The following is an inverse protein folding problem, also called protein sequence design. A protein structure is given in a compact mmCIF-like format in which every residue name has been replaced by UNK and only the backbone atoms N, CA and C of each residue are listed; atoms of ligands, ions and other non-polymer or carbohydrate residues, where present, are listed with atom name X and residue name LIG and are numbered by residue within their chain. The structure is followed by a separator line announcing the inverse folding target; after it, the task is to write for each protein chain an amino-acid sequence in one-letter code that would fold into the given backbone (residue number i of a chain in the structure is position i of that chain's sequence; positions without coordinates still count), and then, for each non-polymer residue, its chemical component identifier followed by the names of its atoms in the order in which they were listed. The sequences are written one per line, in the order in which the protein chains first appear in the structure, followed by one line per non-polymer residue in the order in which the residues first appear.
data_IF_442438514693
#
_entry.id   IF_442438514693
#
_cell.length_a   1.000
_cell.length_b   1.000
_cell.length_c   1.000
_cell.angle_alpha   90.00
_cell.angle_beta   90.00
_cell.angle_gamma   90.00
#
_symmetry.space_group_name_H-M   'P 1'
#
loop_
_entity.id
_entity.type
_entity.pdbx_description
1 polymer ?
#
# COMPACT_ATOMS: atom_id res chain seq x y z
N UNK A 1 -8.86 56.41 -31.27
CA UNK A 1 -7.38 57.37 -30.77
C UNK A 1 -6.65 57.59 -29.97
N UNK A 2 -5.59 57.58 -29.36
CA UNK A 2 -4.77 57.93 -28.44
C UNK A 2 -5.16 59.45 -27.30
N UNK A 3 -5.01 59.68 -26.42
CA UNK A 3 -4.47 58.24 -25.50
C UNK A 3 -3.47 59.61 -24.43
N UNK A 4 -2.51 58.31 -23.60
CA UNK A 4 -2.00 59.49 -21.95
C UNK A 4 -2.39 60.41 -21.26
N UNK A 5 -1.71 60.91 -20.19
CA UNK A 5 -0.88 59.50 -19.24
C UNK A 5 -1.13 60.00 -17.45
N UNK A 6 -0.88 58.96 -16.52
CA UNK A 6 0.26 59.13 -15.30
C UNK A 6 -1.09 59.88 -14.38
N UNK A 7 -1.12 59.27 -12.93
CA UNK A 7 -0.20 59.59 -11.90
C UNK A 7 -0.13 58.23 -10.74
N UNK A 8 0.73 58.38 -10.28
CA UNK A 8 1.25 57.16 -9.28
C UNK A 8 0.53 57.52 -8.13
N UNK A 9 0.80 56.52 -7.02
CA UNK A 9 0.32 56.52 -5.75
C UNK A 9 0.30 55.02 -4.81
N UNK A 10 1.25 55.19 -3.92
CA UNK A 10 1.81 53.92 -3.53
C UNK A 10 0.77 53.22 -2.40
N UNK A 11 1.33 52.02 -1.97
CA UNK A 11 1.36 51.51 -0.62
C UNK A 11 0.38 50.09 -0.08
N UNK A 12 0.71 49.05 0.92
CA UNK A 12 0.26 48.16 1.58
C UNK A 12 -0.72 47.68 1.14
N UNK A 13 -1.08 46.29 1.54
CA UNK A 13 -0.02 45.21 2.17
C UNK A 13 -0.53 45.22 3.99
N UNK A 14 -1.51 43.85 3.62
CA UNK A 14 -1.65 42.94 4.66
C UNK A 14 -1.77 41.53 4.48
N UNK A 15 -1.24 41.00 5.23
CA UNK A 15 -1.39 39.29 4.41
C UNK A 15 -2.60 38.99 6.13
N UNK A 16 -3.35 37.73 5.39
CA UNK A 16 -4.20 37.50 6.52
C UNK A 16 -4.22 35.50 6.33
N UNK A 17 -3.23 34.38 6.71
CA UNK A 17 -3.29 33.29 6.78
C UNK A 17 -4.49 32.57 7.01
N UNK A 18 -4.82 31.62 6.45
CA UNK A 18 -6.17 30.82 7.11
C UNK A 18 -6.02 29.45 6.18
N UNK A 19 -4.62 28.87 7.20
CA UNK A 19 -4.39 27.49 6.97
C UNK A 19 -5.49 26.31 7.53
N UNK A 20 -6.69 26.38 7.05
CA UNK A 20 -7.41 25.23 6.93
C UNK A 20 -7.82 24.23 5.93
N UNK A 21 -6.92 23.60 5.67
CA UNK A 21 -7.59 22.48 4.82
C UNK A 21 -5.82 21.59 4.89
N UNK A 22 -5.42 20.52 5.76
CA UNK A 22 -4.60 20.03 5.36
C UNK A 22 -5.01 18.28 4.35
N UNK A 23 -5.03 18.43 3.52
CA UNK A 23 -5.24 17.39 2.84
C UNK A 23 -3.84 16.19 2.70
N UNK A 24 -4.48 15.34 3.54
CA UNK A 24 -3.26 13.75 3.67
C UNK A 24 -3.40 13.28 2.69
N UNK A 25 -2.29 13.65 1.75
CA UNK A 25 -2.46 13.29 0.43
C UNK A 25 -2.17 11.26 0.41
N UNK A 26 -2.85 11.21 -0.12
CA UNK A 26 -3.09 9.19 -0.28
C UNK A 26 -2.02 8.59 -0.90
N UNK A 27 -0.39 8.18 0.04
CA UNK A 27 0.34 6.95 -0.45
C UNK A 27 -0.11 6.41 -1.59
N UNK A 28 0.43 6.40 -2.89
CA UNK A 28 0.33 5.62 -4.13
C UNK A 28 0.84 4.40 -3.49
N UNK A 29 -0.11 3.38 -3.56
CA UNK A 29 -0.12 1.79 -3.36
C UNK A 29 0.29 1.04 -4.74
N UNK A 30 1.95 0.80 -4.84
CA UNK A 30 3.15 0.38 -5.71
C UNK A 30 2.65 -0.94 -5.78
N UNK A 31 1.50 -1.42 -6.31
CA UNK A 31 1.36 -3.13 -6.30
C UNK A 31 2.40 -3.52 -7.37
N UNK A 32 3.19 -4.00 -7.26
CA UNK A 32 4.39 -4.62 -8.44
C UNK A 32 3.23 -6.31 -8.34
N UNK A 33 2.45 -6.01 -10.00
CA UNK A 33 1.66 -7.38 -10.74
C UNK A 33 3.25 -7.83 -11.18
N UNK A 34 3.19 -9.57 -10.78
CA UNK A 34 4.27 -10.18 -11.55
C UNK A 34 4.16 -10.28 -13.10
N UNK A 35 4.72 -9.93 -13.92
CA UNK A 35 4.70 -10.72 -15.34
C UNK A 35 5.09 -12.28 -15.23
N UNK A 36 4.14 -13.33 -15.31
CA UNK A 36 4.55 -14.47 -15.49
C UNK A 36 3.84 -15.14 -16.71
N UNK A 37 5.20 -15.13 -17.61
CA UNK A 37 5.28 -15.46 -18.53
C UNK A 37 4.49 -17.14 -18.67
N UNK A 38 3.58 -17.70 -19.36
CA UNK A 38 3.75 -19.09 -19.01
C UNK A 38 2.54 -19.78 -20.92
N UNK A 39 4.26 -19.95 -21.85
CA UNK A 39 4.06 -20.18 -23.04
C UNK A 39 3.23 -21.36 -23.02
N UNK A 40 2.42 -21.49 -23.91
CA UNK A 40 1.08 -23.29 -24.40
C UNK A 40 1.41 -23.20 -25.33
N UNK A 41 1.36 -24.85 -25.78
CA UNK A 41 0.77 -25.66 -27.34
C UNK A 41 1.45 -26.65 -26.81
N UNK A 42 1.21 -27.71 -27.25
CA UNK A 42 -0.13 -27.82 -27.81
C UNK A 42 -0.45 -29.53 -27.81
N UNK A 43 -2.08 -29.89 -27.83
CA UNK A 43 -2.26 -31.14 -27.90
C UNK A 43 -4.04 -31.57 -27.16
N UNK A 44 -4.83 -32.17 -28.58
CA UNK A 44 -5.86 -33.00 -28.24
C UNK A 44 -5.28 -34.17 -27.62
N UNK A 45 -6.12 -35.42 -27.38
CA UNK A 45 -7.83 -35.72 -27.64
C UNK A 45 -8.21 -36.51 -26.28
N UNK A 46 -9.82 -37.07 -26.56
CA UNK A 46 -10.28 -37.98 -26.12
C UNK A 46 -11.21 -37.56 -24.98
N UNK A 47 -12.17 -37.29 -24.40
CA UNK A 47 -13.35 -37.96 -24.36
C UNK A 47 -13.49 -39.19 -23.35
N UNK A 48 -14.92 -39.88 -22.76
CA UNK A 48 -15.71 -38.97 -22.06
C UNK A 48 -16.35 -39.48 -20.85
N UNK A 49 -17.17 -38.82 -19.79
CA UNK A 49 -18.55 -39.78 -18.95
C UNK A 49 -19.05 -38.72 -18.68
N UNK A 50 -20.26 -38.78 -18.39
CA UNK A 50 -21.33 -37.54 -17.16
C UNK A 50 -20.98 -36.86 -16.27
N UNK A 51 -21.99 -36.32 -15.65
CA UNK A 51 -23.75 -36.19 -15.73
C UNK A 51 -23.45 -34.84 -14.59
N UNK A 52 -24.77 -34.15 -14.47
CA UNK A 52 -26.01 -34.02 -14.77
C UNK A 52 -26.81 -32.67 -15.65
N UNK A 53 -27.77 -32.65 -16.06
CA UNK A 53 -28.94 -31.61 -15.60
C UNK A 53 -28.94 -30.06 -15.87
N UNK A 54 -29.27 -29.08 -16.41
CA UNK A 54 -30.36 -28.61 -16.40
C UNK A 54 -30.91 -28.44 -18.05
N UNK A 55 -31.79 -28.42 -18.05
CA UNK A 55 -32.70 -28.33 -19.63
C UNK A 55 -34.06 -27.07 -20.00
N UNK A 56 -33.70 -25.67 -20.22
CA UNK A 56 -34.33 -24.64 -20.66
C UNK A 56 -34.80 -25.25 -22.14
N UNK A 57 -36.73 -25.20 -22.19
CA UNK A 57 -36.78 -25.45 -23.78
C UNK A 57 -37.15 -24.16 -24.40
N UNK A 58 -36.75 -23.77 -25.59
CA UNK A 58 -37.51 -22.79 -26.49
C UNK A 58 -36.97 -23.53 -27.84
N UNK A 59 -37.13 -24.43 -28.09
CA UNK A 59 -37.42 -25.16 -29.96
C UNK A 59 -38.19 -24.69 -30.17
N UNK A 60 -38.85 -23.77 -31.14
CA UNK A 60 -39.83 -23.27 -31.76
C UNK A 60 -40.33 -24.47 -32.59
N UNK A 61 -40.65 -25.73 -32.57
CA UNK A 61 -40.97 -26.79 -33.02
C UNK A 61 -41.99 -26.99 -34.19
N UNK A 62 -41.55 -26.46 -35.51
CA UNK A 62 -42.51 -26.38 -36.58
C UNK A 62 -42.12 -28.15 -37.15
N UNK A 63 -42.85 -28.31 -36.85
CA UNK A 63 -42.75 -30.06 -36.76
C UNK A 63 -42.50 -30.24 -38.11
N UNK A 64 -41.21 -30.91 -38.29
CA UNK A 64 -41.51 -31.72 -39.49
C UNK A 64 -42.10 -32.85 -40.00
N UNK A 65 -43.62 -32.78 -40.01
CA UNK A 65 -44.80 -33.65 -40.34
C UNK A 65 -43.91 -34.39 -41.60
N UNK A 66 -43.28 -35.58 -41.86
CA UNK A 66 -43.21 -36.56 -42.85
C UNK A 66 -44.51 -36.73 -43.05
N UNK A 67 -44.74 -36.13 -44.11
CA UNK A 67 -46.09 -36.22 -45.03
C UNK A 67 -45.85 -37.74 -45.80
N UNK A 68 -46.27 -38.87 -44.94
CA UNK A 68 -46.65 -40.17 -45.75
C UNK A 68 -47.23 -39.91 -47.04
N UNK A 69 -46.61 -40.27 -47.86
CA UNK A 69 -46.94 -40.46 -49.52
C UNK A 69 -47.72 -41.92 -49.31
N UNK A 70 -49.30 -41.34 -48.86
CA UNK A 70 -49.84 -43.03 -48.42
C UNK A 70 -49.57 -43.80 -49.73
N UNK A 71 -48.90 -44.91 -48.98
CA UNK A 71 -48.81 -45.93 -49.92
C UNK A 71 -51.00 -46.35 -50.18
N UNK A 72 -50.93 -47.05 -51.13
CA UNK A 72 -52.18 -46.32 -51.46
C UNK A 72 -52.32 -48.62 -50.89
N UNK A 73 -53.02 -48.41 -50.04
CA UNK A 73 -53.44 -50.24 -49.78
C UNK A 73 -53.64 -50.86 -50.78
N UNK A 74 -52.90 -51.39 -51.24
CA UNK A 74 -53.00 -52.81 -52.46
C UNK A 74 -53.88 -53.66 -51.11
N UNK A 75 -55.02 -53.50 -50.77
CA UNK A 75 -55.79 -54.78 -50.27
C UNK A 75 -55.63 -55.65 -51.29
N UNK A 76 -55.31 -56.81 -51.01
CA UNK A 76 -54.79 -57.96 -51.37
C UNK A 76 -56.39 -58.85 -51.15
N UNK A 77 -56.99 -58.31 -52.24
CA UNK A 77 -58.22 -59.14 -52.61
C UNK A 77 -57.55 -60.35 -53.01
N UNK A 78 -57.66 -61.37 -52.40
CA UNK A 78 -57.61 -62.71 -52.72
C UNK A 78 -58.90 -63.36 -53.19
N UNK A 79 -59.02 -62.53 -54.19
CA UNK A 79 -60.63 -63.53 -55.21
C UNK A 79 -59.57 -65.03 -55.52
N UNK A 80 -60.68 -65.65 -54.86
CA UNK A 80 -60.55 -67.33 -55.25
C UNK A 80 -61.44 -67.64 -56.43
N UNK A 81 -60.89 -67.09 -57.69
CA UNK A 81 -61.49 -67.34 -58.49
C UNK A 81 -60.89 -68.54 -59.30
N UNK A 82 -62.17 -69.68 -59.46
CA UNK A 82 -61.99 -71.29 -60.15
C UNK A 82 -60.44 -70.85 -60.51
N UNK A 83 -59.24 -72.13 -60.13
CA UNK A 83 -58.41 -72.44 -61.33
C UNK A 83 -58.27 -73.67 -62.07
N UNK A 84 -59.68 -73.09 -62.98
CA UNK A 84 -60.02 -74.22 -64.24
C UNK A 84 -60.72 -73.37 -65.46
N UNK A 85 -60.32 -73.70 -66.38
CA UNK A 85 -60.48 -72.92 -67.53
C UNK A 85 -60.23 -71.59 -67.48
N UNK A 86 -58.93 -71.29 -67.41
CA UNK A 86 -58.51 -69.69 -68.25
C UNK A 86 -58.12 -70.27 -69.91
N UNK A 87 -59.16 -69.61 -70.66
CA UNK A 87 -58.03 -69.74 -71.83
C UNK A 87 -56.52 -69.39 -72.04
N UNK A 88 -55.81 -69.98 -72.68
CA UNK A 88 -54.26 -69.86 -72.89
C UNK A 88 -54.11 -68.66 -73.04
N UNK A 89 -54.70 -67.74 -73.93
CA UNK A 89 -54.38 -66.63 -74.63
C UNK A 89 -55.19 -65.29 -73.38
N UNK A 90 -56.34 -65.55 -72.59
CA UNK A 90 -56.26 -64.81 -71.33
C UNK A 90 -55.24 -64.72 -70.23
N UNK A 91 -54.69 -65.95 -70.07
CA UNK A 91 -53.32 -66.05 -68.93
C UNK A 91 -52.47 -65.79 -69.62
N UNK A 92 -51.95 -65.34 -71.00
CA UNK A 92 -50.70 -64.45 -71.81
C UNK A 92 -51.19 -63.29 -71.23
N UNK A 93 -52.53 -62.48 -71.54
CA UNK A 93 -52.56 -61.34 -71.54
C UNK A 93 -53.25 -60.56 -70.18
N UNK A 94 -53.01 -61.60 -68.93
CA UNK A 94 -53.03 -61.10 -67.55
C UNK A 94 -51.28 -61.06 -67.45
N UNK A 95 -50.35 -62.19 -68.20
CA UNK A 95 -49.12 -62.15 -67.56
C UNK A 95 -48.41 -61.29 -68.33
N UNK A 96 -49.00 -60.49 -69.84
CA UNK A 96 -48.66 -59.54 -70.44
C UNK A 96 -48.67 -58.11 -69.70
N UNK A 97 -49.65 -58.19 -69.08
CA UNK A 97 -50.36 -56.57 -68.20
C UNK A 97 -49.55 -56.23 -66.99
N UNK A 98 -49.07 -57.73 -66.26
CA UNK A 98 -48.64 -57.64 -65.08
C UNK A 98 -46.96 -57.71 -65.74
N UNK A 99 -46.67 -58.04 -66.95
CA UNK A 99 -45.20 -57.52 -66.64
C UNK A 99 -44.95 -55.67 -67.31
N UNK A 100 -46.34 -55.47 -68.45
CA UNK A 100 -46.10 -53.75 -68.36
C UNK A 100 -46.62 -53.38 -67.38
N UNK A 101 -47.01 -53.34 -66.73
CA UNK A 101 -47.37 -52.75 -65.03
C UNK A 101 -46.13 -52.87 -64.36
N UNK A 102 -45.01 -54.15 -64.06
CA UNK A 102 -44.21 -54.16 -63.57
C UNK A 102 -42.92 -53.27 -64.52
N UNK A 103 -43.06 -52.87 -65.75
CA UNK A 103 -42.34 -51.93 -66.17
C UNK A 103 -42.54 -50.35 -65.46
N UNK A 104 -44.37 -50.04 -66.33
CA UNK A 104 -44.61 -49.13 -65.23
C UNK A 104 -43.82 -48.58 -64.17
N UNK A 105 -44.53 -49.71 -62.97
CA UNK A 105 -43.88 -49.46 -61.48
C UNK A 105 -42.17 -49.47 -61.30
N UNK A 106 -41.44 -49.65 -62.44
CA UNK A 106 -39.80 -49.20 -62.32
C UNK A 106 -39.64 -48.59 -63.31
N UNK A 107 -39.98 -47.82 -64.35
CA UNK A 107 -40.70 -46.56 -64.12
C UNK A 107 -40.03 -45.86 -63.66
N UNK A 108 -41.44 -45.52 -62.76
CA UNK A 108 -41.54 -44.62 -61.73
C UNK A 108 -40.80 -44.65 -60.48
N UNK A 109 -40.66 -46.23 -60.05
CA UNK A 109 -39.44 -46.16 -58.91
C UNK A 109 -37.92 -45.58 -59.58
N UNK A 110 -37.72 -45.38 -60.63
CA UNK A 110 -36.49 -44.68 -61.35
C UNK A 110 -36.20 -43.19 -61.43
N UNK A 111 -37.72 -42.47 -61.52
CA UNK A 111 -37.97 -41.42 -61.71
C UNK A 111 -37.92 -40.65 -60.55
N UNK A 112 -38.95 -41.29 -59.40
CA UNK A 112 -38.79 -41.59 -57.63
C UNK A 112 -36.86 -41.09 -57.05
N UNK A 113 -36.75 -42.12 -57.33
CA UNK A 113 -35.35 -42.16 -57.23
C UNK A 113 -34.25 -41.39 -57.55
N UNK A 114 -34.54 -40.93 -58.85
CA UNK A 114 -33.68 -39.30 -59.39
C UNK A 114 -34.26 -38.31 -58.38
N UNK A 115 -35.22 -38.06 -58.06
CA UNK A 115 -35.80 -36.69 -57.75
C UNK A 115 -35.72 -36.84 -55.95
N UNK A 116 -35.53 -38.21 -55.58
CA UNK A 116 -34.78 -38.04 -53.98
C UNK A 116 -33.31 -37.72 -53.89
N UNK A 117 -32.30 -38.10 -54.94
CA UNK A 117 -31.40 -37.82 -55.12
C UNK A 117 -31.36 -36.09 -55.68
N UNK A 118 -31.76 -35.87 -56.15
CA UNK A 118 -31.63 -34.39 -56.86
C UNK A 118 -32.12 -33.16 -55.27
N UNK A 119 -33.00 -33.81 -54.64
CA UNK A 119 -33.50 -33.31 -53.23
C UNK A 119 -32.44 -33.63 -51.59
N UNK A 120 -31.52 -34.50 -52.15
CA UNK A 120 -30.49 -34.75 -51.69
C UNK A 120 -29.32 -33.87 -51.84
N UNK A 121 -28.90 -33.48 -52.62
CA UNK A 121 -27.71 -32.97 -53.06
C UNK A 121 -28.22 -31.41 -52.88
N UNK A 122 -29.39 -30.57 -53.11
CA UNK A 122 -30.01 -29.69 -52.55
C UNK A 122 -29.43 -29.22 -51.48
N UNK A 123 -30.13 -30.21 -50.78
CA UNK A 123 -30.14 -30.61 -48.92
C UNK A 123 -28.61 -29.89 -48.67
N UNK A 124 -27.99 -30.98 -49.27
CA UNK A 124 -26.42 -30.86 -48.74
C UNK A 124 -25.82 -29.27 -49.15
N UNK A 125 -25.89 -28.69 -50.23
CA UNK A 125 -25.54 -27.34 -50.65
C UNK A 125 -26.27 -26.79 -49.66
N UNK A 126 -27.82 -26.62 -49.57
CA UNK A 126 -28.21 -26.03 -48.65
C UNK A 126 -27.56 -25.82 -46.81
N UNK A 127 -27.66 -27.09 -46.48
CA UNK A 127 -26.48 -27.47 -45.24
C UNK A 127 -25.50 -26.45 -45.79
N UNK A 128 -24.60 -27.09 -46.24
CA UNK A 128 -23.06 -26.34 -46.81
C UNK A 128 -23.27 -25.04 -46.50
N UNK A 129 -24.49 -24.26 -47.54
CA UNK A 129 -23.97 -22.55 -47.17
C UNK A 129 -24.30 -22.52 -45.64
N UNK A 130 -25.86 -22.89 -45.03
CA UNK A 130 -25.55 -22.38 -43.50
C UNK A 130 -24.31 -22.70 -42.76
N UNK A 131 -23.51 -23.75 -42.90
CA UNK A 131 -22.70 -24.20 -41.92
C UNK A 131 -21.57 -22.73 -42.39
N UNK A 132 -20.96 -22.63 -43.52
CA UNK A 132 -20.43 -21.59 -44.15
C UNK A 132 -20.48 -19.84 -43.58
N UNK A 133 -21.78 -19.77 -43.37
CA UNK A 133 -22.20 -18.63 -43.33
C UNK A 133 -22.45 -18.86 -41.23
N UNK A 134 -22.32 -19.33 -40.66
CA UNK A 134 -22.15 -19.24 -39.52
C UNK A 134 -20.36 -19.38 -39.23
N UNK A 135 -19.94 -20.30 -39.78
CA UNK A 135 -18.46 -19.91 -40.06
C UNK A 135 -18.11 -18.37 -40.46
N UNK A 136 -18.54 -17.64 -41.32
CA UNK A 136 -17.90 -16.35 -41.71
C UNK A 136 -18.50 -15.45 -40.44
N UNK A 137 -20.17 -15.50 -40.30
CA UNK A 137 -20.38 -14.61 -39.03
C UNK A 137 -19.22 -14.59 -37.50
N UNK A 138 -19.09 -15.91 -37.28
CA UNK A 138 -17.93 -15.90 -36.18
C UNK A 138 -16.81 -15.72 -36.27
N UNK A 139 -16.41 -16.17 -37.72
CA UNK A 139 -15.44 -15.06 -37.45
C UNK A 139 -15.20 -13.31 -38.02
N UNK A 140 -16.29 -13.37 -38.10
CA UNK A 140 -17.09 -11.70 -38.56
C UNK A 140 -16.97 -10.51 -37.17
N UNK A 141 -17.29 -11.66 -36.20
CA UNK A 141 -17.60 -11.43 -34.74
C UNK A 141 -16.07 -11.31 -34.09
N UNK A 142 -15.35 -12.41 -34.14
CA UNK A 142 -13.89 -12.29 -33.86
C UNK A 142 -13.05 -10.97 -33.75
N UNK A 143 -13.32 -10.79 -35.02
CA UNK A 143 -12.45 -9.76 -35.76
C UNK A 143 -13.03 -8.17 -35.34
N UNK A 144 -13.93 -7.81 -35.35
CA UNK A 144 -15.20 -6.74 -34.62
C UNK A 144 -14.53 -7.04 -33.14
N UNK A 145 -14.37 -7.84 -32.58
CA UNK A 145 -14.15 -8.04 -30.93
C UNK A 145 -12.47 -8.31 -30.78
N UNK A 146 -11.84 -8.26 -31.74
CA UNK A 146 -10.09 -7.79 -31.55
C UNK A 146 -10.15 -6.21 -31.82
N UNK A 147 -10.47 -5.90 -33.12
CA UNK A 147 -10.55 -4.10 -33.00
C UNK A 147 -10.86 -3.52 -32.32
N UNK A 148 -12.07 -3.95 -31.49
CA UNK A 148 -12.44 -2.87 -30.72
C UNK A 148 -11.35 -3.07 -29.26
N UNK A 149 -10.80 -4.24 -28.68
CA UNK A 149 -9.83 -4.37 -28.25
C UNK A 149 -8.74 -3.75 -28.28
N UNK A 150 -8.20 -3.59 -29.44
CA UNK A 150 -7.02 -2.79 -29.76
C UNK A 150 -7.20 -1.67 -29.74
N UNK A 151 -8.89 -0.93 -30.36
CA UNK A 151 -9.35 0.49 -29.77
C UNK A 151 -8.85 1.01 -28.67
N UNK A 152 -9.30 0.15 -27.62
CA UNK A 152 -9.43 0.15 -25.82
C UNK A 152 -8.22 0.11 -25.27
N UNK A 153 -7.17 -0.57 -26.06
CA UNK A 153 -5.62 -0.55 -25.49
C UNK A 153 -5.09 0.87 -26.21
N UNK A 154 -5.36 1.00 -27.45
CA UNK A 154 -4.50 2.40 -28.08
C UNK A 154 -4.93 3.37 -27.16
N UNK A 155 -6.42 3.78 -26.48
CA UNK A 155 -6.53 4.93 -25.97
C UNK A 155 -5.82 4.57 -24.63
N UNK A 156 -5.92 3.33 -23.72
CA UNK A 156 -5.07 3.12 -22.37
C UNK A 156 -3.29 3.48 -22.58
N UNK A 157 -3.14 3.00 -23.95
CA UNK A 157 -1.30 3.79 -24.12
C UNK A 157 -0.94 4.88 -24.08
N UNK A 158 -2.81 5.74 -24.61
CA UNK A 158 -2.39 7.24 -25.46
C UNK A 158 -2.65 7.73 -23.82
N UNK A 159 -3.20 7.18 -22.80
CA UNK A 159 -3.34 7.53 -21.48
C UNK A 159 -2.24 8.22 -20.42
N UNK A 160 -1.66 6.67 -20.83
CA UNK A 160 -0.37 6.32 -20.02
C UNK A 160 0.77 7.00 -20.79
N UNK A 161 0.84 7.52 -21.68
CA UNK A 161 2.16 8.11 -22.83
C UNK A 161 1.44 9.62 -22.08
N UNK A 162 0.35 10.43 -21.74
CA UNK A 162 -0.28 11.81 -21.25
C UNK A 162 0.03 12.07 -19.83
N UNK A 163 0.39 10.69 -19.47
CA UNK A 163 0.84 10.68 -17.65
C UNK A 163 2.09 10.57 -17.23
N UNK A 164 2.75 10.26 -18.29
CA UNK A 164 4.11 9.94 -18.07
C UNK A 164 4.43 11.20 -18.27
N UNK A 165 4.03 12.05 -19.62
CA UNK A 165 4.34 13.50 -20.22
C UNK A 165 3.92 13.92 -18.71
N UNK A 166 2.72 14.20 -18.31
CA UNK A 166 2.58 14.96 -17.28
C UNK A 166 3.35 14.92 -16.28
N UNK A 167 3.78 13.53 -15.61
CA UNK A 167 4.57 13.24 -14.39
C UNK A 167 6.18 14.15 -14.96
N UNK A 168 6.24 14.05 -15.66
CA UNK A 168 7.87 14.50 -16.17
C UNK A 168 8.05 15.54 -16.04
N UNK A 169 6.95 16.64 -16.77
CA UNK A 169 6.60 18.01 -16.40
C UNK A 169 6.34 18.14 -15.11
N UNK A 170 5.67 17.69 -14.31
CA UNK A 170 6.07 18.37 -12.77
C UNK A 170 7.10 17.57 -12.23
N UNK A 171 8.14 16.42 -11.73
CA UNK A 171 9.04 16.41 -11.95
C UNK A 171 9.82 17.20 -11.87
N UNK A 172 10.56 17.92 -13.21
CA UNK A 172 11.13 19.05 -13.63
C UNK A 172 10.76 20.27 -13.07
N UNK A 173 9.40 20.68 -12.97
CA UNK A 173 9.52 21.58 -11.87
C UNK A 173 9.94 21.82 -10.69
N UNK A 174 9.40 20.68 -10.06
CA UNK A 174 9.75 20.46 -8.42
C UNK A 174 11.13 20.12 -8.89
N UNK A 175 12.07 19.93 -8.85
CA UNK A 175 13.47 19.99 -9.16
C UNK A 175 13.77 21.22 -9.34
N UNK A 176 13.63 22.03 -10.53
CA UNK A 176 13.96 23.59 -10.47
C UNK A 176 13.72 24.60 -9.05
N UNK A 177 12.11 23.99 -8.58
CA UNK A 177 12.23 24.68 -7.18
C UNK A 177 12.85 24.37 -6.34
N UNK A 178 12.83 22.97 -5.70
CA UNK A 178 13.96 22.93 -4.94
C UNK A 178 15.16 23.21 -5.07
N UNK A 179 15.81 23.40 -6.40
CA UNK A 179 17.35 24.17 -6.92
C UNK A 179 17.23 25.41 -7.09
N UNK A 180 16.78 26.15 -6.84
CA UNK A 180 15.93 27.88 -6.47
C UNK A 180 16.27 27.83 -5.13
N UNK A 181 15.42 26.61 -4.25
CA UNK A 181 15.64 27.38 -2.89
C UNK A 181 16.89 26.57 -2.02
N UNK A 182 17.90 25.94 -2.88
CA UNK A 182 18.95 25.25 -2.33
C UNK A 182 20.23 26.42 -2.49
N UNK A 183 20.34 26.82 -3.93
CA UNK A 183 20.74 27.75 -4.26
C UNK A 183 20.86 29.49 -3.21
N UNK A 184 19.28 29.62 -2.82
CA UNK A 184 19.03 30.87 -2.20
C UNK A 184 19.75 30.39 -0.44
N UNK A 185 18.86 29.60 -0.13
CA UNK A 185 19.85 29.28 0.97
C UNK A 185 21.78 28.96 1.17
N UNK A 186 21.92 28.32 0.03
CA UNK A 186 23.87 28.58 -0.51
C UNK A 186 23.88 30.32 -0.12
N UNK A 187 23.49 31.04 -0.90
CA UNK A 187 23.83 32.64 -1.29
C UNK A 187 23.73 33.27 0.34
N UNK A 188 22.32 32.72 1.24
CA UNK A 188 22.23 33.27 2.59
C UNK A 188 23.33 32.64 3.38
N UNK A 189 23.44 31.66 3.53
CA UNK A 189 24.65 30.71 3.95
C UNK A 189 26.08 31.39 4.13
N UNK A 190 26.68 31.67 2.61
CA UNK A 190 27.87 32.44 2.58
C UNK A 190 27.78 33.65 2.96
N UNK A 191 26.94 34.76 3.05
CA UNK A 191 26.69 35.84 2.97
C UNK A 191 26.88 35.87 4.89
N UNK A 192 26.40 35.40 5.89
CA UNK A 192 26.07 34.67 7.16
C UNK A 192 27.55 34.35 7.02
N UNK A 193 28.38 33.60 6.67
CA UNK A 193 29.48 32.93 7.39
C UNK A 193 30.57 34.30 6.89
N UNK A 194 30.51 34.93 5.87
CA UNK A 194 31.29 36.33 5.71
C UNK A 194 31.27 37.23 6.77
N UNK A 195 29.56 37.67 7.00
CA UNK A 195 29.47 38.36 8.53
C UNK A 195 30.10 37.89 9.56
N UNK A 196 29.76 36.73 9.74
CA UNK A 196 30.00 36.23 10.97
C UNK A 196 32.08 36.01 11.11
N UNK A 197 33.06 35.72 10.02
CA UNK A 197 33.78 35.95 10.00
C UNK A 197 34.48 37.76 10.22
N UNK A 198 34.10 39.10 9.62
CA UNK A 198 33.86 40.23 9.86
C UNK A 198 33.73 40.27 11.35
N UNK A 199 32.72 39.76 11.34
CA UNK A 199 32.55 40.51 13.39
C UNK A 199 33.51 39.71 14.09
N UNK A 200 33.75 38.87 13.90
CA UNK A 200 35.19 38.02 14.70
C UNK A 200 35.81 38.46 14.12
N UNK A 201 36.61 39.19 13.61
CA UNK A 201 37.60 39.92 13.02
C UNK A 201 37.86 40.89 13.93
N UNK A 202 36.83 41.62 13.91
CA UNK A 202 36.52 42.94 14.85
C UNK A 202 36.69 42.76 16.09
N UNK A 203 36.07 41.26 16.68
CA UNK A 203 36.28 41.10 17.98
C UNK A 203 37.70 40.91 18.38
N UNK A 204 38.47 40.24 17.49
CA UNK A 204 39.52 39.86 17.87
C UNK A 204 40.46 40.97 18.10
N UNK A 205 40.22 42.37 17.19
CA UNK A 205 41.27 44.06 16.92
C UNK A 205 40.61 44.88 18.24
N UNK A 206 39.06 44.40 18.30
CA UNK A 206 38.30 45.02 19.89
C UNK A 206 39.59 44.67 20.76
N UNK A 207 40.12 43.03 21.15
CA UNK A 207 40.25 42.58 22.38
C UNK A 207 42.03 42.47 22.44
N UNK A 208 42.79 42.78 21.09
CA UNK A 208 43.44 43.33 20.95
C UNK A 208 43.78 44.90 21.84
N UNK A 209 42.89 45.52 20.93
CA UNK A 209 42.91 47.10 21.83
C UNK A 209 42.92 47.06 23.41
N UNK A 210 41.69 46.36 23.51
CA UNK A 210 41.68 46.13 25.31
C UNK A 210 43.09 45.45 25.98
N UNK A 211 43.55 44.34 25.52
CA UNK A 211 44.86 44.33 25.94
C UNK A 211 45.86 45.35 26.03
N UNK A 212 45.77 46.32 25.12
CA UNK A 212 46.68 47.19 24.89
C UNK A 212 46.68 48.42 25.91
N UNK A 213 45.44 49.04 25.89
CA UNK A 213 44.82 49.92 26.97
C UNK A 213 45.40 49.40 28.03
N UNK A 214 44.82 48.22 28.22
CA UNK A 214 45.14 47.71 30.27
C UNK A 214 46.38 47.75 30.29
N UNK A 215 47.67 47.07 29.47
CA UNK A 215 48.79 47.47 29.31
C UNK A 215 49.48 48.54 29.92
N UNK A 216 48.80 49.82 29.09
CA UNK A 216 49.14 51.43 28.95
C UNK A 216 48.70 51.59 30.61
N UNK A 217 47.57 50.84 30.80
CA UNK A 217 46.59 50.97 32.62
C UNK A 217 47.76 51.04 33.57
N UNK A 218 48.58 49.85 33.09
CA UNK A 218 49.47 49.10 34.29
C UNK A 218 50.77 50.07 34.50
N UNK A 219 51.51 50.22 33.02
CA UNK A 219 52.40 51.42 33.03
C UNK A 219 52.22 52.24 33.50
N UNK A 220 51.51 53.13 32.87
CA UNK A 220 50.78 54.44 34.12
C UNK A 220 50.89 53.88 35.23
N UNK A 221 50.06 53.33 35.87
CA UNK A 221 49.96 52.89 37.23
C UNK A 221 51.44 52.36 37.85
N UNK A 222 52.45 52.07 37.05
CA UNK A 222 53.72 51.50 38.06
C UNK A 222 54.67 52.88 37.84
N UNK A 223 54.19 53.88 36.91
CA UNK A 223 54.63 54.91 37.40
C UNK A 223 54.67 56.18 38.40
N UNK A 224 53.58 55.56 39.46
CA UNK A 224 52.48 56.73 39.98
C UNK A 224 53.65 55.91 41.49
N UNK A 225 53.45 57.00 43.07
CA UNK A 225 53.73 56.14 44.21
C UNK A 225 52.64 55.35 44.74
N UNK A 226 53.63 54.52 45.76
CA UNK A 226 52.67 53.59 46.79
C UNK A 226 51.38 54.02 47.12
N UNK A 227 51.88 55.53 47.42
CA UNK A 227 50.21 56.03 48.31
C UNK A 227 49.29 56.18 47.38
N UNK A 228 49.63 56.55 46.16
CA UNK A 228 48.74 57.00 44.88
C UNK A 228 47.78 55.68 44.48
N UNK A 229 49.06 54.44 43.81
CA UNK A 229 48.43 53.36 43.83
C UNK A 229 47.39 52.67 44.60
N UNK A 230 47.60 52.48 45.36
CA UNK A 230 46.70 52.56 46.70
C UNK A 230 45.33 52.93 46.93
N UNK A 231 45.58 53.90 46.84
CA UNK A 231 44.13 55.26 46.42
C UNK A 231 43.17 54.62 45.59
N UNK A 232 44.27 54.38 44.40
CA UNK A 232 43.97 54.10 43.09
C UNK A 232 43.05 52.98 43.35
N UNK A 233 43.72 52.05 43.84
CA UNK A 233 42.98 50.53 44.05
C UNK A 233 41.76 50.54 44.68
N UNK A 234 41.79 51.33 45.85
CA UNK A 234 40.61 51.41 46.92
C UNK A 234 39.11 52.05 46.15
N UNK A 235 39.60 53.14 44.42
CA UNK A 235 38.66 53.04 43.93
C UNK A 235 38.20 51.97 42.97
N UNK A 236 39.16 50.94 42.70
CA UNK A 236 38.42 50.27 41.52
C UNK A 236 37.32 49.77 42.26
N UNK A 237 36.01 49.17 41.33
CA UNK A 237 35.32 48.49 41.23
C UNK A 237 35.53 47.30 41.34
N UNK A 238 34.77 46.13 42.25
CA UNK A 238 35.43 44.89 42.37
C UNK A 238 34.42 43.94 41.18
N UNK A 239 36.00 43.69 40.54
CA UNK A 239 36.42 43.05 39.34
C UNK A 239 36.25 41.86 39.45
N UNK A 240 35.54 40.90 40.75
CA UNK A 240 35.84 39.39 40.55
C UNK A 240 35.16 38.57 39.68
N UNK A 241 35.90 38.18 39.40
CA UNK A 241 34.78 36.63 38.04
C UNK A 241 33.58 36.05 39.11
N UNK A 242 33.06 36.36 38.82
CA UNK A 242 31.64 35.55 39.60
C UNK A 242 30.60 36.68 39.20
N UNK A 243 30.41 37.58 38.44
CA UNK A 243 29.40 38.14 37.84
C UNK A 243 28.27 37.26 36.91
N UNK A 244 28.21 35.88 37.86
CA UNK A 244 27.23 35.35 36.49
C UNK A 244 25.93 34.95 37.64
N UNK A 245 25.67 36.07 38.32
CA UNK A 245 24.44 36.95 38.57
C UNK A 245 24.27 36.93 37.37
N UNK A 246 23.21 36.81 36.45
CA UNK A 246 22.94 36.46 35.08
C UNK A 246 22.94 37.63 34.21
N UNK A 247 23.36 38.04 33.43
CA UNK A 247 24.08 39.27 32.83
C UNK A 247 22.08 39.72 32.35
N UNK A 248 21.16 38.65 32.15
CA UNK A 248 20.05 39.30 32.21
C UNK A 248 19.49 39.59 33.77
N UNK A 249 19.68 38.81 34.53
CA UNK A 249 18.93 39.33 36.09
C UNK A 249 19.17 40.84 36.13
N UNK A 250 21.01 40.97 36.01
CA UNK A 250 22.00 42.50 36.21
C UNK A 250 20.73 43.85 35.36
N UNK A 251 20.45 42.81 33.86
CA UNK A 251 19.77 44.04 33.24
C UNK A 251 18.32 43.91 33.72
N UNK A 252 17.66 43.47 34.21
CA UNK A 252 16.23 43.33 34.83
C UNK A 252 16.31 44.19 36.04
N UNK A 253 17.39 43.89 37.02
CA UNK A 253 17.16 44.43 38.07
C UNK A 253 17.65 46.32 37.36
N UNK A 254 18.43 46.49 36.51
CA UNK A 254 18.55 47.86 36.11
C UNK A 254 17.42 48.60 35.51
N UNK A 255 16.50 47.88 35.21
CA UNK A 255 15.11 48.37 34.34
C UNK A 255 14.11 49.04 35.39
N UNK A 256 14.50 48.30 36.71
CA UNK A 256 13.09 49.58 37.33
C UNK A 256 13.59 50.99 37.67
N UNK A 257 12.78 51.80 37.55
CA UNK A 257 12.83 53.35 37.80
C UNK A 257 12.19 53.73 38.93
N UNK A 258 12.01 52.80 40.19
CA UNK A 258 11.56 53.69 41.14
C UNK A 258 12.21 54.13 41.87
N UNK A 259 12.41 55.41 42.33
CA UNK A 259 12.30 56.58 43.03
C UNK A 259 12.83 56.41 44.35
N UNK A 260 14.04 56.43 44.73
CA UNK A 260 14.34 56.45 46.16
C UNK A 260 15.19 55.54 46.94
N UNK A 261 15.97 54.16 46.27
CA UNK A 261 16.06 53.60 46.53
C UNK A 261 17.76 53.45 46.15
N UNK A 262 18.70 53.18 46.95
CA UNK A 262 20.32 53.28 46.76
C UNK A 262 20.60 51.53 46.01
N UNK A 263 19.88 50.68 46.76
CA UNK A 263 19.90 48.83 46.19
C UNK A 263 18.89 48.77 44.90
N UNK A 264 18.77 48.06 44.76
CA UNK A 264 17.78 47.12 43.21
C UNK A 264 16.39 47.18 44.59
N UNK A 265 15.52 48.02 43.58
CA UNK A 265 14.07 47.42 44.32
C UNK A 265 13.04 46.18 44.48
N UNK A 266 12.40 46.19 45.06
CA UNK A 266 11.86 44.92 45.69
C UNK A 266 11.40 44.45 44.39
N UNK A 267 9.81 45.42 43.53
CA UNK A 267 10.10 45.04 41.87
C UNK A 267 10.58 44.28 41.17
N UNK A 268 12.02 45.21 41.04
CA UNK A 268 12.91 44.68 40.57
C UNK A 268 13.67 43.07 40.76
N UNK A 269 14.06 42.81 41.91
CA UNK A 269 14.24 41.37 42.25
C UNK A 269 12.74 40.65 42.29
N UNK A 270 11.82 40.80 42.43
CA UNK A 270 10.76 40.16 42.18
C UNK A 270 10.63 39.73 40.38
N UNK A 271 10.98 41.04 39.71
CA UNK A 271 10.72 40.72 38.14
C UNK A 271 12.09 39.55 37.63
N UNK A 272 13.47 40.11 38.38
CA UNK A 272 14.69 39.32 38.39
C UNK A 272 14.61 37.76 38.50
N UNK A 273 13.48 37.67 39.78
CA UNK A 273 13.62 36.02 40.17
C UNK A 273 12.68 35.60 39.27
N UNK A 274 11.66 35.73 38.86
CA UNK A 274 10.83 35.75 37.76
C UNK A 274 11.27 35.38 36.67
N UNK A 275 12.00 36.15 36.07
CA UNK A 275 12.61 35.82 34.73
C UNK A 275 13.61 35.07 34.37
N UNK A 276 14.34 34.30 35.96
CA UNK A 276 15.06 33.07 36.05
C UNK A 276 14.15 31.89 36.04
N UNK A 277 13.16 32.15 36.85
CA UNK A 277 12.13 30.97 36.94
C UNK A 277 11.55 30.67 35.44
N UNK A 278 11.02 31.85 34.87
CA UNK A 278 10.74 31.64 33.45
C UNK A 278 11.79 29.98 32.42
N UNK A 279 13.37 31.38 32.69
CA UNK A 279 14.04 30.72 31.90
C UNK A 279 14.63 29.20 32.13
N UNK A 280 14.57 28.68 33.73
CA UNK A 280 14.19 27.22 34.10
C UNK A 280 13.22 25.82 33.47
N UNK A 281 11.97 27.08 33.66
CA UNK A 281 10.89 26.11 33.12
C UNK A 281 10.96 26.00 31.81
N UNK A 282 11.58 26.86 30.81
CA UNK A 282 11.55 27.04 29.83
C UNK A 282 12.53 25.65 29.09
N UNK A 283 14.09 25.98 29.38
CA UNK A 283 14.73 25.02 29.67
C UNK A 283 13.99 23.37 30.35
N UNK A 284 13.60 23.29 31.51
CA UNK A 284 12.51 22.40 31.46
C UNK A 284 11.69 21.78 30.27
N UNK A 285 10.89 22.48 29.86
CA UNK A 285 10.32 22.11 28.59
C UNK A 285 10.95 22.30 27.76
N UNK A 286 11.62 22.97 27.09
CA UNK A 286 12.73 22.14 25.79
C UNK A 286 13.54 20.82 26.00
N UNK A 287 13.71 20.55 27.09
CA UNK A 287 14.10 19.25 27.61
C UNK A 287 13.42 17.66 27.56
N UNK A 288 11.40 18.33 27.80
CA UNK A 288 11.04 17.16 27.64
C UNK A 288 10.06 17.26 26.50
N UNK A 289 10.33 18.03 25.75
CA UNK A 289 10.17 18.29 24.17
C UNK A 289 11.14 17.35 23.51
N UNK A 290 12.48 17.37 23.86
CA UNK A 290 13.51 16.79 22.67
C UNK A 290 13.28 14.95 23.83
N UNK A 291 13.23 15.13 24.41
CA UNK A 291 12.66 13.42 25.52
C UNK A 291 11.17 12.93 24.44
N UNK A 292 10.39 13.68 24.48
CA UNK A 292 8.89 13.28 23.65
C UNK A 292 9.56 13.12 22.34
N UNK A 293 10.33 13.76 21.55
CA UNK A 293 10.38 13.58 20.08
C UNK A 293 11.35 11.86 19.98
N UNK A 294 12.80 12.05 21.11
CA UNK A 294 13.09 10.75 21.05
C UNK A 294 12.58 9.31 21.29
N UNK A 295 11.42 9.53 22.13
CA UNK A 295 10.30 8.44 22.45
C UNK A 295 9.00 8.12 21.27
N UNK A 296 8.93 9.37 20.26
CA UNK A 296 8.52 9.29 19.00
C UNK A 296 9.47 8.75 18.27
N UNK A 297 10.83 8.74 18.37
CA UNK A 297 11.82 7.58 16.99
C UNK A 297 12.27 6.64 17.36
N UNK A 298 11.82 7.05 18.74
CA UNK A 298 12.36 4.93 19.12
C UNK A 298 10.92 4.54 19.04
N UNK A 299 9.76 4.89 18.91
CA UNK A 299 8.64 3.98 18.98
C UNK A 299 8.25 3.59 17.56
N UNK A 300 8.54 4.59 16.75
CA UNK A 300 8.80 4.43 15.17
C UNK A 300 9.52 3.55 14.22
N UNK A 301 11.15 3.53 15.21
CA UNK A 301 11.78 2.65 14.77
C UNK A 301 11.35 1.13 15.55
N UNK A 302 10.97 0.68 16.69
CA UNK A 302 10.37 -0.61 16.83
C UNK A 302 9.16 -0.92 16.19
N UNK A 303 8.28 0.20 15.46
CA UNK A 303 7.08 -0.36 14.51
C UNK A 303 7.36 -1.17 13.38
N UNK A 304 8.85 -0.27 12.95
CA UNK A 304 9.28 -0.72 11.72
C UNK A 304 10.47 -1.90 12.03
N UNK A 305 10.87 -2.32 13.08
CA UNK A 305 11.49 -3.40 13.08
C UNK A 305 10.89 -4.49 13.71
N UNK A 306 9.22 -4.34 13.65
CA UNK A 306 8.28 -5.48 13.92
C UNK A 306 7.72 -5.64 13.11
N UNK A 307 7.72 -4.84 11.75
CA UNK A 307 7.13 -4.83 10.47
C UNK A 307 7.94 -5.38 9.87
N UNK A 308 8.93 -5.33 9.85
CA UNK A 308 10.29 -6.40 9.04
C UNK A 308 9.73 -7.85 9.66
N UNK A 309 10.01 -8.21 10.74
CA UNK A 309 10.04 -9.48 11.41
C UNK A 309 8.83 -9.93 11.17
N UNK A 310 7.89 -9.34 10.94
CA UNK A 310 6.02 -10.14 10.61
C UNK A 310 6.75 -10.12 9.32
N UNK A 311 7.17 -9.67 8.03
CA UNK A 311 7.14 -9.77 6.42
C UNK A 311 8.22 -11.10 6.49
N UNK A 312 8.97 -10.63 7.22
CA UNK A 312 10.22 -11.78 7.20
C UNK A 312 9.89 -13.55 7.52
N UNK A 313 8.78 -13.22 8.38
CA UNK A 313 8.72 -14.48 8.66
C UNK A 313 6.81 -14.62 7.70
N UNK A 314 6.54 -14.00 7.32
CA UNK A 314 5.59 -14.41 6.32
C UNK A 314 5.68 -14.54 4.80
N UNK A 315 7.12 -13.83 4.44
CA UNK A 315 8.00 -14.67 3.65
C UNK A 315 8.41 -15.97 3.77
N UNK A 316 9.11 -16.07 4.68
CA UNK A 316 9.57 -17.42 5.13
C UNK A 316 8.51 -18.64 5.27
N UNK A 317 7.47 -18.19 5.65
CA UNK A 317 5.80 -18.96 5.40
C UNK A 317 5.54 -19.51 4.22
N UNK A 318 5.59 -18.55 3.13
CA UNK A 318 5.10 -18.94 2.01
C UNK A 318 6.28 -19.69 1.27
N UNK A 319 7.61 -19.67 1.66
CA UNK A 319 8.60 -20.41 1.07
C UNK A 319 8.31 -21.85 1.77
N UNK A 320 7.62 -21.72 2.73
CA UNK A 320 7.65 -23.12 3.38
C UNK A 320 5.80 -23.52 3.19
N UNK A 321 5.68 -22.65 2.75
CA UNK A 321 3.85 -23.52 2.08
C UNK A 321 4.42 -24.40 0.18
N UNK A 322 4.83 -23.02 -0.47
CA UNK A 322 5.89 -23.59 -1.73
C UNK A 322 6.70 -24.48 -1.89
N UNK A 323 7.45 -24.82 -0.74
CA UNK A 323 8.21 -25.97 -0.52
C UNK A 323 7.11 -27.30 -0.05
N UNK A 324 6.06 -27.16 0.28
CA UNK A 324 4.93 -27.97 0.80
C UNK A 324 3.76 -28.19 -0.13
N UNK A 325 4.27 -28.13 -1.24
CA UNK A 325 3.38 -28.89 -2.76
C UNK A 325 2.96 -30.49 -2.15
N UNK A 326 2.14 -30.73 -1.78
CA UNK A 326 2.01 -32.53 -1.50
C UNK A 326 1.76 -33.61 -2.76
N UNK A 327 2.91 -34.36 -2.74
CA UNK A 327 2.75 -35.46 -3.29
C UNK A 327 1.95 -36.49 -1.91
N UNK A 328 0.84 -37.13 -2.86
CA UNK A 328 -0.13 -37.68 -1.92
C UNK A 328 0.12 -38.86 -1.11
N UNK A 329 -0.84 -39.43 -0.33
CA UNK A 329 -0.97 -40.51 0.38
C UNK A 329 -0.02 -40.56 1.83
N UNK A 330 -0.90 -41.47 2.79
CA UNK A 330 -2.07 -40.72 3.08
C UNK A 330 -1.87 -41.41 4.84
N UNK A 331 -3.01 -40.78 5.45
CA UNK A 331 -3.26 -41.11 6.98
C UNK A 331 -2.86 -41.98 7.41
N UNK A 332 -2.39 -41.83 8.98
CA UNK A 332 -2.78 -43.02 9.95
C UNK A 332 -3.49 -42.61 11.49
N UNK A 333 -3.70 -42.89 12.50
CA UNK A 333 -4.53 -42.28 13.44
C UNK A 333 -4.46 -43.44 14.73
N UNK A 334 -4.69 -42.62 15.88
CA UNK A 334 -4.46 -42.88 17.39
C UNK A 334 -3.40 -41.86 18.14
N UNK A 335 -3.12 -42.01 19.15
CA UNK A 335 -4.16 -41.64 20.35
C UNK A 335 -3.82 -41.26 21.87
N UNK A 336 -4.64 -40.53 22.50
CA UNK A 336 -3.76 -39.59 23.53
C UNK A 336 -3.06 -40.46 24.66
N UNK A 337 -1.98 -39.89 25.27
CA UNK A 337 -1.35 -39.90 26.54
C UNK A 337 -0.31 -39.17 26.95
N UNK A 338 -0.32 -38.44 27.69
CA UNK A 338 0.78 -37.38 28.27
C UNK A 338 1.98 -38.18 28.85
N UNK A 339 3.04 -38.33 28.33
CA UNK A 339 4.40 -38.56 28.86
C UNK A 339 5.42 -38.19 28.06
N UNK A 340 6.34 -37.43 28.49
CA UNK A 340 7.24 -36.14 28.45
C UNK A 340 7.98 -36.50 27.13
N UNK A 341 8.23 -35.70 25.79
CA UNK A 341 8.72 -35.85 24.88
C UNK A 341 9.90 -36.28 24.66
N UNK A 342 10.84 -35.76 25.73
CA UNK A 342 12.36 -36.26 25.42
C UNK A 342 12.48 -37.65 26.41
N UNK A 343 11.66 -38.25 26.42
CA UNK A 343 11.88 -39.32 27.04
C UNK A 343 11.66 -40.84 26.00
N UNK A 344 10.94 -40.18 25.18
CA UNK A 344 11.04 -41.10 23.74
C UNK A 344 11.81 -40.98 22.53
N UNK A 345 12.21 -39.82 22.79
CA UNK A 345 12.99 -39.05 21.62
C UNK A 345 14.77 -40.27 22.02
N UNK A 346 14.54 -40.12 23.63
CA UNK A 346 15.68 -41.64 23.99
C UNK A 346 15.59 -42.58 23.79
N UNK A 347 14.33 -43.21 23.57
CA UNK A 347 14.17 -44.55 22.83
C UNK A 347 14.10 -44.78 21.45
N UNK A 348 13.77 -43.98 20.83
CA UNK A 348 13.67 -44.31 19.02
C UNK A 348 15.13 -43.76 18.43
N UNK A 349 16.00 -43.30 19.54
CA UNK A 349 17.39 -43.58 18.76
C UNK A 349 18.19 -44.64 18.57
N UNK A 350 18.87 -45.04 17.67
CA UNK A 350 19.19 -46.22 17.52
C UNK A 350 20.63 -45.73 17.69
N UNK A 351 21.27 -46.82 18.56
CA UNK A 351 22.48 -46.38 19.10
C UNK A 351 23.46 -47.20 18.24
N UNK A 352 24.04 -46.49 17.10
CA UNK A 352 24.68 -46.72 16.13
C UNK A 352 24.60 -46.90 14.84
N UNK A 353 24.35 -46.23 13.89
CA UNK A 353 24.74 -45.39 12.76
C UNK A 353 24.62 -44.32 12.09
N UNK A 354 25.88 -44.03 10.97
CA UNK A 354 26.08 -43.36 10.46
C UNK A 354 25.97 -41.18 10.74
N UNK A 355 26.95 -40.59 10.99
CA UNK A 355 27.58 -39.38 11.45
C UNK A 355 26.96 -38.25 10.39
N UNK A 356 26.15 -38.71 8.97
CA UNK A 356 25.34 -37.99 8.16
C UNK A 356 24.26 -37.19 9.17
N UNK A 357 23.48 -38.19 9.78
CA UNK A 357 22.36 -38.00 10.30
C UNK A 357 21.72 -36.59 11.22
N UNK A 358 22.87 -36.83 12.11
CA UNK A 358 23.60 -35.56 13.22
C UNK A 358 23.24 -34.14 13.08
N UNK A 359 23.27 -33.99 11.92
CA UNK A 359 23.38 -32.39 11.18
C UNK A 359 22.26 -31.82 11.42
N UNK A 360 21.13 -32.65 10.59
CA UNK A 360 19.89 -31.85 10.31
C UNK A 360 19.11 -32.19 11.15
N UNK A 361 19.12 -32.71 12.60
CA UNK A 361 19.10 -33.45 13.62
C UNK A 361 19.66 -31.84 14.91
N UNK A 362 20.87 -31.57 14.79
CA UNK A 362 20.86 -30.52 14.92
C UNK A 362 20.31 -28.85 15.04
N UNK A 363 20.82 -28.72 13.40
CA UNK A 363 19.63 -27.54 12.88
C UNK A 363 18.57 -27.40 13.22
N UNK A 364 17.64 -29.33 13.14
CA UNK A 364 16.33 -28.74 13.46
C UNK A 364 16.07 -28.28 15.08
N UNK A 365 16.83 -28.95 15.85
CA UNK A 365 17.41 -28.51 17.52
C UNK A 365 17.25 -26.83 17.68
N UNK A 366 18.57 -26.52 16.65
CA UNK A 366 18.72 -25.31 16.71
C UNK A 366 17.56 -24.14 16.54
N UNK A 367 17.35 -24.82 15.53
CA UNK A 367 15.81 -23.57 14.58
C UNK A 367 14.24 -23.84 15.56
N UNK A 368 14.08 -24.80 16.23
CA UNK A 368 13.34 -24.96 17.60
C UNK A 368 13.82 -24.22 18.91
N UNK A 369 15.02 -24.38 19.44
CA UNK A 369 15.72 -23.38 20.01
C UNK A 369 15.65 -21.93 20.35
N UNK A 370 16.04 -21.43 18.73
CA UNK A 370 15.62 -20.33 18.35
C UNK A 370 14.24 -19.92 18.40
N UNK A 371 13.42 -20.71 18.34
CA UNK A 371 11.67 -20.10 18.13
C UNK A 371 11.15 -19.99 19.51
N UNK A 372 12.25 -21.22 20.18
CA UNK A 372 11.28 -20.61 21.74
C UNK A 372 11.98 -19.92 22.67
N UNK A 373 13.02 -19.48 21.68
CA UNK A 373 13.86 -17.96 22.57
C UNK A 373 13.02 -16.57 21.96
N UNK A 374 12.70 -16.80 20.81
CA UNK A 374 11.69 -15.91 19.81
C UNK A 374 10.51 -15.41 20.91
N UNK A 375 9.74 -16.62 21.06
CA UNK A 375 8.40 -16.92 22.22
C UNK A 375 8.94 -16.25 23.51
N UNK A 376 10.01 -16.37 24.06
CA UNK A 376 10.09 -15.50 25.35
C UNK A 376 10.62 -14.04 25.14
N UNK A 377 11.38 -13.76 24.43
CA UNK A 377 11.61 -12.49 24.26
C UNK A 377 10.04 -11.69 23.58
N UNK A 378 9.08 -12.35 22.84
CA UNK A 378 8.21 -11.75 22.26
C UNK A 378 7.01 -11.78 24.02
N UNK A 379 7.44 -12.49 24.57
CA UNK A 379 6.74 -12.14 25.51
C UNK A 379 7.46 -11.44 26.86
N UNK A 380 8.40 -11.21 26.86
CA UNK A 380 8.93 -10.00 27.66
C UNK A 380 8.62 -9.10 26.63
N UNK A 381 8.94 -9.02 25.53
CA UNK A 381 8.23 -7.26 24.55
C UNK A 381 6.80 -6.88 25.46
N UNK A 382 5.72 -8.26 25.72
CA UNK A 382 4.49 -7.90 25.35
C UNK A 382 4.42 -7.93 27.07
N UNK A 383 5.20 -8.21 28.12
CA UNK A 383 5.17 -8.04 29.48
C UNK A 383 5.72 -6.11 30.02
N UNK A 384 6.54 -5.77 28.85
CA UNK A 384 7.34 -4.80 28.83
C UNK A 384 6.36 -3.44 28.59
N UNK A 385 5.66 -3.74 27.61
CA UNK A 385 4.64 -2.89 26.72
C UNK A 385 3.14 -2.80 28.06
N UNK A 386 2.72 -3.99 28.36
CA UNK A 386 1.75 -3.86 29.79
C UNK A 386 2.18 -3.51 30.94
N UNK A 387 3.18 -3.28 31.32
CA UNK A 387 4.04 -2.43 32.00
C UNK A 387 4.32 -1.03 31.90
N UNK A 388 4.36 -1.08 30.74
CA UNK A 388 4.33 0.94 29.89
C UNK A 388 3.00 1.21 30.21
N UNK A 389 1.93 0.61 29.45
CA UNK A 389 1.00 1.00 29.82
C UNK A 389 0.37 1.18 30.94
N UNK A 390 0.22 0.38 31.96
CA UNK A 390 -0.15 0.21 33.26
C UNK A 390 0.58 1.59 34.13
N UNK A 391 1.91 1.54 33.58
CA UNK A 391 2.50 3.02 34.08
C UNK A 391 1.64 4.69 33.97
N UNK A 392 1.51 4.47 32.64
CA UNK A 392 0.90 5.67 31.70
C UNK A 392 -0.60 5.64 32.05
N UNK A 393 -1.15 4.78 32.19
CA UNK A 393 -2.60 4.60 32.95
C UNK A 393 -2.43 5.06 33.98
N UNK A 394 -1.02 4.91 35.50
CA UNK A 394 -0.97 5.52 36.60
C UNK A 394 -0.89 6.94 36.87
N UNK A 395 -0.02 7.35 35.88
CA UNK A 395 0.49 8.79 35.62
C UNK A 395 -0.63 9.41 35.20
N UNK A 396 -1.68 9.13 34.27
CA UNK A 396 -2.70 9.98 33.71
C UNK A 396 -3.72 10.30 34.74
N UNK A 397 -3.54 8.85 35.75
CA UNK A 397 -4.36 8.66 37.17
C UNK A 397 -4.10 9.80 38.14
N UNK A 398 -3.01 10.12 38.08
CA UNK A 398 -2.67 11.39 39.08
C UNK A 398 -2.24 12.58 38.61
N UNK A 399 -2.94 12.87 37.03
CA UNK A 399 -2.74 14.07 36.36
C UNK A 399 -4.26 14.33 36.56
N UNK A 400 -5.33 13.43 36.20
CA UNK A 400 -6.80 13.55 36.99
C UNK A 400 -7.09 14.62 38.28
N UNK A 401 -7.72 15.48 38.10
CA UNK A 401 -7.75 16.58 39.20
C UNK A 401 -8.62 15.47 40.21
N UNK A 402 -8.03 15.52 41.20
CA UNK A 402 -9.34 15.52 42.54
C UNK A 402 -10.52 16.54 42.64
N UNK A 403 -11.42 15.99 41.64
CA UNK A 403 -12.68 16.72 41.78
C UNK A 403 -14.10 16.02 42.00
N UNK A 404 -14.13 15.01 42.97
CA UNK A 404 -15.33 14.86 43.60
C UNK A 404 -15.90 14.86 45.10
N UNK A 405 -16.04 16.08 45.53
CA UNK A 405 -15.93 16.88 46.18
C UNK A 405 -16.43 18.16 45.68
N UNK A 406 -18.53 18.34 45.34
CA UNK A 406 -18.93 19.20 45.24
C UNK A 406 -19.31 20.11 46.70
N UNK A 407 -19.19 21.18 47.24
CA UNK A 407 -20.15 21.45 48.39
C UNK A 407 -21.22 22.60 47.69
N UNK A 408 -22.24 21.53 46.99
CA UNK A 408 -23.65 22.62 47.41
C UNK A 408 -24.07 22.76 48.76
N UNK A 409 -24.44 24.15 48.96
CA UNK A 409 -25.08 24.49 49.68
C UNK A 409 -25.04 26.02 50.18
N UNK A 410 -25.38 27.31 49.59
CA UNK A 410 -26.62 27.69 49.34
C UNK A 410 -27.12 28.41 50.97
N UNK A 411 -26.86 29.83 51.05
CA UNK A 411 -27.53 30.53 51.76
C UNK A 411 -27.43 30.72 53.38
N UNK A 412 -26.55 31.75 54.16
CA UNK A 412 -27.37 33.04 54.34
C UNK A 412 -26.81 34.10 54.88
N UNK A 413 -27.76 35.18 54.78
CA UNK A 413 -26.11 36.40 55.88
C UNK A 413 -27.83 36.64 57.23
N UNK A 414 -26.91 37.63 58.28
CA UNK A 414 -26.33 38.02 58.39
C UNK A 414 -25.16 38.73 59.48
N UNK A 415 -23.96 39.51 59.17
CA UNK A 415 -23.94 40.89 60.00
C UNK A 415 -22.24 41.10 59.50
#
# INVERSE_FOLDING_TARGET
MQGNVDATGAGAGVLDDNMAEGDLGDGMDIRLAALDIQTNGPQQPVTPHGTELHRDSTVSDTGFSLTSYGMPNTSLKTGSGSLVDLSKEELRERLQEATETLEVLRCELEVTHRYLEGKYEALKILQGKTILEKATSHTKSLLQKSEERARALEKEVNGLQWEITSNQVQMKKCEQSWEQKFNRMNSENQALTSSLEERLKESRELKAENTGLSQQCMELLSMLSVREQKAYESTKPPCGHGRDGTLLELAVLGACRCPGVMESCPCAKTAAASRTQLLQLRQELDLLVRSREEALLMADAFRIAFEQQLRKRSDCLLLQAEARTPKAHPRETQGKTLVGVAQRLRAILPSGLEAKASLEHTDTLQKLLDLLNDKEEALAHQRKVSHMLAHNAKELQKQLPVEATWPLDSQTEPL
#
